data_IF_783320499889
#
_entry.id   IF_783320499889
#
_cell.length_a   1.000
_cell.length_b   1.000
_cell.length_c   1.000
_cell.angle_alpha   90.00
_cell.angle_beta   90.00
_cell.angle_gamma   90.00
#
_symmetry.space_group_name_H-M   'P 1'
#
loop_
_entity.id
_entity.type
_entity.pdbx_description
1 polymer ?
#
# COMPACT_ATOMS: atom_id res chain seq x y z
N UNK A 1 -40.74 17.63 -17.69
CA UNK A 1 -41.82 18.82 -17.84
C UNK A 1 -40.49 20.19 -17.32
N UNK A 2 -40.34 21.08 -18.07
CA UNK A 2 -39.12 21.64 -17.33
C UNK A 2 -39.35 22.58 -16.27
N UNK A 3 -38.56 22.50 -15.03
CA UNK A 3 -39.12 22.90 -13.67
C UNK A 3 -37.96 24.56 -13.73
N UNK A 4 -39.09 25.70 -13.62
CA UNK A 4 -38.22 26.68 -13.71
C UNK A 4 -37.85 27.61 -12.08
N UNK A 5 -37.05 28.22 -11.55
CA UNK A 5 -36.52 28.70 -10.19
C UNK A 5 -36.70 30.25 -10.71
N UNK A 6 -37.38 31.29 -10.16
CA UNK A 6 -37.20 32.48 -9.57
C UNK A 6 -35.97 32.94 -9.17
N UNK A 7 -34.66 33.61 -10.04
CA UNK A 7 -33.31 33.55 -9.43
C UNK A 7 -33.64 35.03 -9.96
N UNK A 8 -33.02 36.02 -8.56
CA UNK A 8 -32.93 37.60 -8.89
C UNK A 8 -34.37 38.27 -9.96
N UNK A 9 -35.45 38.09 -9.74
CA UNK A 9 -36.41 38.34 -10.30
C UNK A 9 -36.99 37.73 -11.63
N UNK A 10 -35.82 37.32 -11.86
CA UNK A 10 -35.97 36.16 -13.35
C UNK A 10 -36.22 34.83 -13.28
N UNK A 11 -37.13 34.43 -14.14
CA UNK A 11 -37.57 33.17 -14.09
C UNK A 11 -36.30 31.98 -15.24
N UNK A 12 -35.51 31.16 -14.28
CA UNK A 12 -34.49 30.49 -15.55
C UNK A 12 -34.79 28.97 -14.89
N UNK A 13 -34.71 28.47 -16.11
CA UNK A 13 -35.19 26.91 -16.66
C UNK A 13 -33.89 26.06 -15.78
N UNK A 14 -34.33 25.12 -14.99
CA UNK A 14 -33.44 23.67 -14.46
C UNK A 14 -32.65 23.67 -15.13
N UNK A 15 -32.22 23.39 -16.07
CA UNK A 15 -31.45 23.02 -17.37
C UNK A 15 -30.28 24.04 -17.44
N UNK A 16 -30.50 25.51 -17.58
CA UNK A 16 -29.40 26.24 -17.53
C UNK A 16 -28.90 26.37 -16.23
N UNK A 17 -29.78 26.47 -15.22
CA UNK A 17 -29.17 26.46 -13.62
C UNK A 17 -28.22 24.87 -13.81
N UNK A 18 -28.20 24.01 -14.06
CA UNK A 18 -27.75 22.66 -14.02
C UNK A 18 -26.29 22.87 -14.98
N UNK A 19 -26.40 23.61 -16.24
CA UNK A 19 -25.28 23.51 -17.03
C UNK A 19 -24.22 25.15 -16.63
N UNK A 20 -25.05 26.03 -15.35
CA UNK A 20 -24.43 27.01 -14.92
C UNK A 20 -23.26 26.31 -13.76
N UNK A 21 -23.95 25.43 -12.86
CA UNK A 21 -23.25 24.82 -11.75
C UNK A 21 -22.24 23.96 -12.03
N UNK A 22 -22.64 23.30 -13.51
CA UNK A 22 -21.59 21.65 -13.77
C UNK A 22 -20.17 22.74 -14.68
N UNK A 23 -20.46 23.85 -15.27
CA UNK A 23 -19.54 24.61 -16.19
C UNK A 23 -18.41 25.61 -14.78
N UNK A 24 -19.19 25.66 -13.78
CA UNK A 24 -18.75 26.76 -12.37
C UNK A 24 -17.68 25.56 -11.96
N UNK A 25 -18.10 24.17 -11.51
CA UNK A 25 -17.33 22.90 -10.72
C UNK A 25 -15.94 22.51 -11.47
N UNK A 26 -16.41 22.53 -13.09
CA UNK A 26 -15.25 22.52 -13.97
C UNK A 26 -14.48 23.39 -14.23
N UNK A 27 -14.78 24.06 -14.36
CA UNK A 27 -14.28 25.58 -15.05
C UNK A 27 -12.96 25.95 -13.13
N UNK A 28 -13.81 25.95 -12.25
CA UNK A 28 -12.96 26.21 -11.30
C UNK A 28 -12.41 25.01 -10.15
N UNK A 29 -12.40 23.55 -10.95
CA UNK A 29 -11.17 23.00 -10.19
C UNK A 29 -10.35 22.94 -11.56
N UNK A 30 -10.47 23.26 -13.02
CA UNK A 30 -9.49 23.22 -13.69
C UNK A 30 -8.37 24.63 -12.65
N UNK A 31 -9.26 25.59 -12.95
CA UNK A 31 -8.30 26.96 -12.44
C UNK A 31 -7.43 26.72 -11.34
N UNK A 32 -8.31 26.18 -10.24
CA UNK A 32 -7.13 25.76 -9.48
C UNK A 32 -6.06 24.77 -9.14
N UNK A 33 -6.14 23.99 -10.31
CA UNK A 33 -5.49 22.68 -10.60
C UNK A 33 -4.67 23.19 -11.75
N UNK A 34 -4.82 23.79 -12.62
CA UNK A 34 -3.79 24.58 -13.54
C UNK A 34 -2.89 25.46 -13.35
N UNK A 35 -2.35 25.78 -12.00
CA UNK A 35 -1.66 26.63 -11.45
C UNK A 35 -0.36 25.74 -10.67
N UNK A 36 -0.12 24.84 -11.43
CA UNK A 36 1.47 23.79 -10.78
C UNK A 36 1.99 23.94 -12.13
N UNK A 37 3.66 24.86 -11.73
CA UNK A 37 4.48 24.58 -12.95
C UNK A 37 4.61 23.02 -13.31
N UNK A 38 4.69 22.54 -14.51
CA UNK A 38 4.81 21.28 -14.54
C UNK A 38 6.41 21.06 -14.37
N UNK A 39 6.70 20.03 -13.23
CA UNK A 39 7.89 19.92 -13.29
C UNK A 39 8.37 19.02 -13.82
N UNK A 40 9.23 19.42 -14.87
CA UNK A 40 10.18 19.10 -15.96
C UNK A 40 10.03 17.38 -15.25
N UNK A 41 9.43 16.46 -15.85
CA UNK A 41 9.54 15.21 -15.86
C UNK A 41 11.18 15.03 -16.67
N UNK A 42 12.22 14.86 -15.05
CA UNK A 42 13.57 14.67 -15.64
C UNK A 42 13.10 13.38 -16.53
N UNK A 43 13.66 14.01 -17.74
CA UNK A 43 14.03 12.67 -18.62
C UNK A 43 14.75 11.63 -18.14
N UNK A 44 14.07 10.57 -17.79
CA UNK A 44 15.19 9.25 -17.67
C UNK A 44 15.88 9.51 -18.86
N UNK A 45 16.65 8.33 -18.71
CA UNK A 45 17.53 7.91 -19.63
C UNK A 45 16.67 7.16 -20.98
N UNK A 46 16.83 7.73 -22.16
CA UNK A 46 16.25 7.33 -23.67
C UNK A 46 15.78 6.17 -23.16
N UNK A 47 14.52 5.76 -23.17
CA UNK A 47 13.60 4.37 -23.57
C UNK A 47 13.86 3.74 -24.90
N UNK A 48 15.05 3.43 -24.33
CA UNK A 48 15.15 2.41 -26.37
C UNK A 48 15.13 1.43 -26.32
N UNK A 49 13.96 0.88 -25.97
CA UNK A 49 13.18 -0.33 -25.46
C UNK A 49 13.61 -1.62 -27.18
N UNK A 50 14.80 -1.82 -27.47
CA UNK A 50 15.30 -2.76 -28.48
C UNK A 50 16.32 -3.67 -28.05
N UNK A 51 16.73 -3.85 -26.72
CA UNK A 51 17.69 -4.62 -26.36
C UNK A 51 17.33 -5.40 -25.64
N UNK A 52 17.66 -6.95 -25.95
CA UNK A 52 17.81 -8.25 -25.04
C UNK A 52 17.65 -8.04 -23.41
N UNK A 53 18.45 -6.75 -22.99
CA UNK A 53 18.93 -6.87 -21.54
C UNK A 53 17.57 -6.22 -21.16
N UNK A 54 16.57 -5.49 -21.71
CA UNK A 54 15.58 -4.47 -21.34
C UNK A 54 14.21 -6.10 -21.23
N UNK A 55 13.96 -6.74 -22.21
CA UNK A 55 13.30 -7.75 -21.90
C UNK A 55 13.41 -8.83 -20.73
N UNK A 56 14.94 -9.26 -19.87
CA UNK A 56 15.60 -9.59 -19.12
C UNK A 56 14.83 -9.16 -18.01
N UNK A 57 14.83 -7.78 -18.24
CA UNK A 57 14.76 -7.07 -16.84
C UNK A 57 13.01 -6.70 -16.99
N UNK A 58 12.60 -6.63 -17.54
CA UNK A 58 10.77 -6.90 -17.68
C UNK A 58 10.25 -8.73 -17.35
N UNK A 59 11.43 -9.15 -17.33
CA UNK A 59 11.26 -10.58 -16.58
C UNK A 59 11.93 -10.78 -15.82
N UNK A 60 12.55 -10.01 -15.18
CA UNK A 60 13.12 -10.24 -13.76
C UNK A 60 11.81 -9.39 -12.73
N UNK A 61 11.82 -8.78 -13.33
CA UNK A 61 10.42 -7.45 -12.57
C UNK A 61 9.34 -8.50 -12.18
N UNK A 62 8.87 -9.45 -13.04
CA UNK A 62 7.67 -9.96 -13.04
C UNK A 62 7.70 -11.03 -11.87
N UNK A 63 7.65 -10.71 -10.77
CA UNK A 63 7.42 -11.54 -8.85
C UNK A 63 7.23 -12.92 -9.77
N UNK A 64 8.07 -14.24 -9.14
CA UNK A 64 7.60 -15.68 -9.10
C UNK A 64 6.42 -15.45 -8.44
N UNK A 65 5.69 -16.44 -8.93
CA UNK A 65 4.47 -16.92 -7.42
C UNK A 65 5.00 -17.53 -6.36
N UNK A 66 5.92 -18.04 -6.56
CA UNK A 66 6.88 -17.85 -5.20
C UNK A 66 7.67 -17.32 -4.64
N UNK A 67 7.79 -15.81 -5.09
CA UNK A 67 8.44 -14.42 -4.73
C UNK A 67 7.15 -14.37 -4.26
N UNK A 68 6.27 -13.77 -4.65
CA UNK A 68 4.49 -13.28 -4.32
C UNK A 68 3.87 -13.91 -3.02
N UNK A 69 4.41 -15.48 -3.11
CA UNK A 69 3.84 -15.63 -1.93
C UNK A 69 5.05 -15.31 -0.59
N UNK A 70 6.43 -15.64 -1.00
CA UNK A 70 7.08 -15.55 0.22
C UNK A 70 6.67 -13.91 0.66
N UNK A 71 6.53 -12.77 -0.06
CA UNK A 71 6.45 -11.60 0.11
C UNK A 71 5.11 -11.33 0.82
N UNK A 72 3.94 -11.92 -0.23
CA UNK A 72 3.14 -11.82 1.20
C UNK A 72 3.05 -12.36 2.24
N UNK A 73 3.15 -13.56 2.77
CA UNK A 73 3.83 -14.35 3.86
C UNK A 73 3.97 -13.23 5.23
N UNK A 74 5.07 -12.73 4.68
CA UNK A 74 6.08 -11.87 5.27
C UNK A 74 5.04 -10.64 5.93
N UNK A 75 4.37 -10.19 4.48
CA UNK A 75 3.59 -8.77 4.59
C UNK A 75 2.33 -8.96 5.85
N UNK A 76 1.49 -10.18 5.55
CA UNK A 76 0.71 -10.85 6.44
C UNK A 76 1.14 -11.18 8.11
N UNK A 77 2.12 -12.11 8.22
CA UNK A 77 2.80 -11.99 9.58
C UNK A 77 2.98 -10.47 10.02
N UNK A 78 3.79 -9.50 9.42
CA UNK A 78 3.78 -7.95 10.35
C UNK A 78 2.78 -7.53 10.28
N UNK A 79 1.41 -7.42 9.60
CA UNK A 79 0.45 -6.97 9.36
C UNK A 79 0.16 -7.18 11.28
N UNK A 80 -0.71 -9.26 11.12
CA UNK A 80 -0.87 -9.17 12.16
C UNK A 80 0.07 -9.19 13.70
N UNK A 81 1.39 -9.10 13.51
CA UNK A 81 2.28 -8.67 14.60
C UNK A 81 1.90 -6.91 14.58
N UNK A 82 1.23 -6.32 13.87
CA UNK A 82 0.99 -5.09 14.39
C UNK A 82 -0.14 -4.83 14.87
N UNK A 83 -1.07 -5.92 14.87
CA UNK A 83 -2.64 -5.49 15.54
C UNK A 83 -2.56 -6.50 16.71
N UNK A 84 -1.61 -7.49 16.95
CA UNK A 84 -1.61 -8.04 18.13
C UNK A 84 -0.60 -6.90 18.91
N UNK A 85 0.13 -5.82 18.68
CA UNK A 85 0.90 -5.56 19.33
C UNK A 85 0.42 -4.54 20.47
N UNK A 86 0.32 -5.00 22.25
CA UNK A 86 -0.15 -3.81 22.90
C UNK A 86 -0.41 -2.34 22.65
N UNK A 87 0.43 -1.55 21.71
CA UNK A 87 0.71 -0.20 21.53
C UNK A 87 -0.48 -0.29 20.19
N UNK A 88 -1.22 -1.29 19.82
CA UNK A 88 -2.18 -1.09 18.80
C UNK A 88 -1.24 -0.61 17.48
N UNK A 89 -2.37 -0.89 16.07
CA UNK A 89 -1.17 -1.14 14.93
C UNK A 89 -0.67 0.11 14.01
N UNK A 90 -0.89 1.50 14.97
CA UNK A 90 -0.41 2.47 14.13
C UNK A 90 0.87 3.00 15.38
N UNK A 91 1.35 2.10 16.43
CA UNK A 91 2.47 2.61 17.25
C UNK A 91 3.88 1.89 16.64
N UNK A 92 4.05 0.70 16.20
CA UNK A 92 5.18 0.29 15.66
C UNK A 92 4.64 0.14 13.62
N UNK A 93 5.84 0.64 13.13
CA UNK A 93 6.40 0.07 11.75
C UNK A 93 6.41 -0.68 11.08
N UNK A 94 7.05 -1.44 10.22
CA UNK A 94 7.24 -2.68 9.41
C UNK A 94 8.67 -3.00 9.46
N UNK A 95 9.07 -1.53 9.88
CA UNK A 95 10.49 -1.83 10.30
C UNK A 95 10.99 -2.24 11.80
N UNK A 96 9.87 -2.12 12.55
CA UNK A 96 10.40 -2.68 14.13
C UNK A 96 9.75 -3.85 14.22
N UNK A 97 9.75 -4.62 13.28
CA UNK A 97 8.67 -6.04 13.07
C UNK A 97 9.70 -6.87 12.19
N UNK A 98 10.42 -7.76 12.88
CA UNK A 98 11.06 -8.77 11.71
C UNK A 98 10.54 -10.41 12.01
N UNK A 99 10.56 -11.10 11.04
CA UNK A 99 10.15 -12.29 10.63
C UNK A 99 11.31 -13.20 10.39
N UNK A 100 11.40 -14.01 11.48
CA UNK A 100 12.74 -15.13 11.51
C UNK A 100 12.43 -16.52 11.70
N UNK A 101 12.92 -17.31 11.42
CA UNK A 101 12.61 -18.75 11.69
C UNK A 101 13.37 -18.98 12.60
N UNK A 102 13.12 -19.86 13.70
CA UNK A 102 14.19 -20.49 14.67
C UNK A 102 15.39 -21.28 14.29
N UNK A 103 16.49 -21.30 14.17
CA UNK A 103 17.69 -21.91 13.87
C UNK A 103 17.51 -23.35 14.89
N UNK A 104 16.63 -24.25 14.59
CA UNK A 104 16.56 -25.68 15.23
C UNK A 104 18.20 -26.47 14.86
N UNK A 105 18.85 -26.02 14.09
CA UNK A 105 19.97 -26.69 13.94
C UNK A 105 20.12 -28.40 12.41
N UNK A 106 18.15 -28.40 12.30
CA UNK A 106 17.79 -29.46 11.26
C UNK A 106 17.85 -28.01 9.99
N UNK A 107 18.50 -28.48 9.17
CA UNK A 107 17.93 -27.52 7.37
C UNK A 107 16.52 -27.63 7.24
N UNK A 108 15.83 -27.30 6.65
CA UNK A 108 14.75 -26.86 6.48
C UNK A 108 13.49 -26.74 7.03
N UNK A 109 13.88 -27.42 8.63
CA UNK A 109 12.69 -26.94 9.57
C UNK A 109 13.17 -26.40 10.74
N UNK A 110 12.31 -25.15 10.78
CA UNK A 110 12.49 -24.17 11.73
C UNK A 110 11.30 -23.81 11.73
N UNK A 111 10.91 -22.98 13.00
CA UNK A 111 9.50 -22.70 13.40
C UNK A 111 9.49 -21.06 12.66
N UNK A 112 8.71 -20.64 12.21
CA UNK A 112 8.08 -18.97 12.09
C UNK A 112 8.05 -18.84 13.13
N UNK A 113 8.54 -17.23 13.72
CA UNK A 113 8.65 -15.80 14.49
C UNK A 113 8.52 -14.87 14.64
N UNK A 114 8.08 -14.13 14.65
CA UNK A 114 7.85 -12.72 14.67
C UNK A 114 8.96 -11.85 16.01
N UNK A 115 9.90 -10.76 15.89
CA UNK A 115 10.75 -10.54 16.65
C UNK A 115 10.17 -8.64 16.73
N UNK A 116 9.92 -8.12 17.81
CA UNK A 116 9.30 -6.98 17.95
C UNK A 116 10.36 -6.33 18.42
N UNK A 117 11.20 -5.05 17.59
CA UNK A 117 12.67 -4.18 17.71
C UNK A 117 12.23 -2.93 18.74
N UNK A 118 12.65 -3.30 19.51
CA UNK A 118 12.35 -1.49 20.53
C UNK A 118 13.28 -1.11 20.04
N UNK A 119 12.82 0.09 19.66
CA UNK A 119 12.85 1.49 18.68
C UNK A 119 14.14 2.40 20.23
N UNK A 120 13.99 1.87 21.38
CA UNK A 120 14.71 2.95 22.27
C UNK A 120 16.06 1.97 22.60
N UNK A 121 16.09 1.08 21.52
CA UNK A 121 17.96 0.44 21.58
C UNK A 121 18.22 -0.67 22.40
N UNK A 122 17.63 -0.64 23.59
CA UNK A 122 17.52 -1.10 24.84
C UNK A 122 17.92 -2.53 24.67
N UNK A 123 17.87 -3.51 23.41
CA UNK A 123 18.37 -4.72 23.15
C UNK A 123 17.38 -5.45 23.74
N UNK A 124 16.00 -5.08 24.20
CA UNK A 124 15.22 -5.95 24.33
C UNK A 124 14.01 -6.24 23.38
N UNK A 125 14.27 -7.46 22.34
CA UNK A 125 13.80 -8.10 21.70
C UNK A 125 12.31 -8.77 21.89
N UNK A 126 11.23 -8.53 21.70
CA UNK A 126 10.13 -9.20 21.94
C UNK A 126 9.96 -10.59 21.50
N UNK A 127 9.77 -11.89 21.62
CA UNK A 127 9.57 -12.66 20.68
C UNK A 127 8.26 -13.44 20.81
N UNK A 128 7.59 -12.23 20.05
CA UNK A 128 5.69 -13.27 19.77
C UNK A 128 5.93 -14.47 18.64
N UNK A 129 4.88 -15.39 18.91
CA UNK A 129 4.76 -16.51 18.22
C UNK A 129 3.74 -16.55 16.64
N UNK A 130 4.77 -17.33 15.78
CA UNK A 130 4.05 -17.10 14.41
C UNK A 130 4.00 -17.95 13.81
N UNK A 131 2.27 -18.13 13.18
CA UNK A 131 1.77 -18.96 12.52
C UNK A 131 1.82 -18.42 10.46
N UNK A 132 2.12 -19.15 10.16
CA UNK A 132 1.90 -18.59 8.43
C UNK A 132 1.47 -19.89 7.74
N UNK A 133 0.21 -19.98 6.75
CA UNK A 133 -0.51 -20.65 6.20
C UNK A 133 -0.61 -19.93 4.88
N UNK A 134 -0.76 -20.71 3.65
CA UNK A 134 -0.88 -20.40 2.38
C UNK A 134 -1.65 -21.47 1.15
N UNK A 135 -2.87 -21.07 1.07
CA UNK A 135 -3.48 -21.65 0.24
C UNK A 135 -4.27 -20.86 -1.40
N UNK A 136 -3.79 -21.45 -2.55
CA UNK A 136 -3.82 -21.01 -3.75
C UNK A 136 -3.67 -19.33 -3.47
N UNK A 137 -4.29 -18.66 -4.04
CA UNK A 137 -4.38 -17.49 -3.68
C UNK A 137 -4.17 -16.54 -2.95
N UNK A 138 -4.44 -16.79 -1.38
CA UNK A 138 -4.21 -16.60 -0.25
C UNK A 138 -3.27 -16.92 0.91
N UNK A 139 -2.59 -15.72 1.35
CA UNK A 139 -1.92 -16.14 2.72
C UNK A 139 -2.36 -15.56 3.66
N UNK A 140 -2.37 -16.39 4.57
CA UNK A 140 -3.00 -15.95 6.64
C UNK A 140 -2.05 -16.08 7.34
N UNK A 141 -1.39 -14.98 7.90
CA UNK A 141 -0.70 -15.48 9.58
C UNK A 141 -1.59 -15.32 10.53
N UNK A 142 -1.12 -16.02 11.76
CA UNK A 142 -1.95 -15.47 12.85
C UNK A 142 -0.45 -15.35 13.74
N UNK A 143 -0.28 -14.49 14.63
CA UNK A 143 0.31 -13.88 15.80
C UNK A 143 0.34 -13.52 17.16
N UNK A 144 0.72 -14.29 18.05
CA UNK A 144 0.30 -13.98 19.29
C UNK A 144 1.53 -13.08 19.98
N UNK A 145 1.60 -12.03 20.77
CA UNK A 145 2.23 -11.24 20.63
C UNK A 145 3.25 -11.42 21.85
N UNK A 146 3.98 -10.84 22.04
CA UNK A 146 4.73 -11.53 23.89
C UNK A 146 4.52 -9.88 24.03
N UNK A 147 3.75 -10.21 25.90
CA UNK A 147 4.10 -9.17 26.17
C UNK A 147 5.16 -8.22 26.72
#
# INVERSE_FOLDING_TARGET
MVAYYQIAGKKVGSHVLAMGVLGSIFGGTYLATRGGSAKKTAQGPPINAGSKDEEQFIHTVTPTPDMARWLAGRFAAKEAARKASTRGAGAIGWKDVLVSVEDTGTEGSGRPQVIYLDTKGNGDARIGKLSISHDGEYVVATVLAAE
#
